data_IF_671832145940
#
_entry.id   IF_671832145940
#
_cell.length_a   1.000
_cell.length_b   1.000
_cell.length_c   1.000
_cell.angle_alpha   90.00
_cell.angle_beta   90.00
_cell.angle_gamma   90.00
#
_symmetry.space_group_name_H-M   'P 1'
#
loop_
_entity.id
_entity.type
_entity.pdbx_description
1 polymer ?
#
# COMPACT_ATOMS: atom_id res chain seq x y z
N UNK A 1 -11.16 5.40 0.01
CA UNK A 1 -11.87 6.11 -1.33
C UNK A 1 -12.00 7.47 -1.83
N UNK A 2 -11.23 7.95 -2.76
CA UNK A 2 -10.91 9.37 -2.80
C UNK A 2 -11.45 9.64 -4.03
N UNK A 3 -11.78 8.98 -5.16
CA UNK A 3 -12.78 8.82 -6.40
C UNK A 3 -13.62 7.53 -6.92
N UNK A 4 -14.72 7.59 -7.22
CA UNK A 4 -15.18 6.74 -7.43
C UNK A 4 -15.71 7.29 -9.31
N UNK A 5 -16.73 6.00 -10.11
CA UNK A 5 -17.56 6.33 -10.67
C UNK A 5 -18.14 4.94 -10.46
N UNK A 6 -19.77 5.37 -11.21
CA UNK A 6 -20.72 4.89 -11.09
C UNK A 6 -21.56 4.14 -11.89
N UNK A 7 -21.92 2.56 -12.16
CA UNK A 7 -22.97 2.09 -12.85
C UNK A 7 -24.06 1.49 -12.65
N UNK A 8 -25.10 2.16 -12.56
CA UNK A 8 -26.86 1.84 -11.81
C UNK A 8 -27.58 1.21 -12.50
N UNK A 9 -28.02 0.15 -11.62
CA UNK A 9 -29.42 -0.31 -12.44
C UNK A 9 -29.14 -1.28 -13.85
N UNK A 10 -27.56 -2.29 -13.37
CA UNK A 10 -27.21 -3.18 -13.96
C UNK A 10 -28.10 -4.46 -14.29
N UNK A 11 -28.57 -5.43 -15.08
CA UNK A 11 -29.34 -6.36 -14.98
C UNK A 11 -28.41 -7.75 -15.83
N UNK A 12 -28.87 -8.50 -15.75
CA UNK A 12 -28.06 -9.63 -16.76
C UNK A 12 -29.22 -9.78 -18.02
N UNK A 13 -28.18 -9.37 -18.84
CA UNK A 13 -29.21 -9.80 -19.92
C UNK A 13 -28.50 -9.22 -21.68
N UNK A 14 -28.46 -9.70 -22.35
CA UNK A 14 -27.89 -9.32 -23.75
C UNK A 14 -27.67 -7.69 -23.93
N UNK A 15 -26.65 -6.68 -24.04
CA UNK A 15 -26.32 -5.47 -24.64
C UNK A 15 -25.63 -5.44 -25.38
N UNK A 16 -25.09 -4.25 -26.37
CA UNK A 16 -24.08 -4.19 -27.22
C UNK A 16 -23.20 -3.43 -26.30
N UNK A 17 -21.48 -3.84 -26.13
CA UNK A 17 -20.43 -4.22 -25.70
C UNK A 17 -19.93 -2.80 -25.77
N UNK A 18 -19.09 -2.10 -24.72
CA UNK A 18 -18.75 -0.31 -24.29
C UNK A 18 -18.22 -0.35 -25.85
N UNK A 19 -18.17 1.06 -26.65
CA UNK A 19 -17.45 1.04 -27.69
C UNK A 19 -16.30 1.66 -27.35
N UNK A 20 -14.93 0.85 -27.85
CA UNK A 20 -13.39 0.64 -28.05
C UNK A 20 -12.75 -0.03 -29.00
N UNK A 21 -11.68 0.55 -29.60
CA UNK A 21 -10.95 -0.14 -30.78
C UNK A 21 -10.98 -1.19 -30.96
N UNK A 22 -11.27 -2.15 -29.86
CA UNK A 22 -11.39 -3.56 -29.64
C UNK A 22 -12.85 -4.31 -29.88
N UNK A 23 -13.96 -3.45 -29.57
CA UNK A 23 -14.87 -4.04 -29.51
C UNK A 23 -16.24 -3.47 -30.34
N UNK A 24 -15.47 -2.48 -31.55
CA UNK A 24 -16.23 -1.94 -32.41
C UNK A 24 -16.55 -2.53 -33.58
N UNK A 25 -17.33 -2.87 -33.70
CA UNK A 25 -17.58 -4.19 -35.57
C UNK A 25 -18.25 -3.26 -36.60
N UNK A 26 -18.03 -3.80 -37.72
CA UNK A 26 -18.70 -3.36 -39.44
C UNK A 26 -19.75 -4.43 -39.72
N UNK A 27 -19.72 -5.78 -39.07
CA UNK A 27 -20.71 -6.75 -39.31
C UNK A 27 -20.38 -7.86 -38.46
N UNK A 28 -21.70 -8.95 -38.39
CA UNK A 28 -21.41 -10.21 -37.42
C UNK A 28 -20.06 -10.68 -37.65
N UNK A 29 -19.26 -10.95 -38.95
CA UNK A 29 -18.25 -11.93 -38.87
C UNK A 29 -16.83 -11.03 -38.18
N UNK A 30 -17.06 -9.61 -37.48
CA UNK A 30 -16.06 -9.10 -36.55
C UNK A 30 -16.37 -9.88 -35.22
N UNK A 31 -17.63 -10.25 -34.68
CA UNK A 31 -17.92 -11.02 -33.63
C UNK A 31 -17.97 -12.49 -33.17
N UNK A 32 -17.17 -12.94 -32.34
CA UNK A 32 -16.63 -14.52 -32.55
C UNK A 32 -17.96 -15.01 -31.37
N UNK A 33 -18.60 -15.60 -31.32
CA UNK A 33 -19.92 -16.25 -30.61
C UNK A 33 -18.41 -17.40 -29.58
N UNK A 34 -19.14 -16.79 -27.91
CA UNK A 34 -18.17 -17.84 -26.97
C UNK A 34 -16.95 -16.93 -26.68
N UNK A 35 -16.72 -16.01 -27.02
CA UNK A 35 -15.31 -15.54 -26.88
C UNK A 35 -15.33 -14.31 -26.06
N UNK A 36 -13.80 -14.68 -25.02
CA UNK A 36 -14.18 -13.30 -23.85
C UNK A 36 -12.79 -12.60 -23.83
N UNK A 37 -12.90 -11.46 -24.21
CA UNK A 37 -12.05 -10.64 -23.93
C UNK A 37 -11.42 -10.45 -22.85
N UNK A 38 -9.60 -9.85 -22.16
CA UNK A 38 -9.54 -9.94 -20.82
C UNK A 38 -10.10 -8.57 -20.66
N UNK A 39 -10.01 -7.71 -21.63
CA UNK A 39 -10.37 -6.22 -21.05
C UNK A 39 -13.00 -5.84 -21.35
N UNK A 40 -13.18 -6.93 -22.14
CA UNK A 40 -14.73 -7.23 -22.04
C UNK A 40 -14.99 -7.76 -20.65
N UNK A 41 -16.02 -7.33 -20.53
CA UNK A 41 -16.86 -7.81 -18.98
C UNK A 41 -18.20 -8.96 -18.97
N UNK A 42 -18.04 -9.43 -20.78
CA UNK A 42 -19.15 -10.68 -20.95
C UNK A 42 -18.53 -11.18 -21.89
N UNK A 43 -19.58 -12.44 -22.55
CA UNK A 43 -19.20 -13.01 -23.78
C UNK A 43 -19.71 -12.39 -24.86
N UNK A 44 -19.10 -13.00 -25.73
CA UNK A 44 -19.86 -12.55 -27.50
C UNK A 44 -20.80 -13.36 -27.29
N UNK A 45 -22.13 -13.08 -28.40
CA UNK A 45 -23.00 -13.78 -28.65
C UNK A 45 -22.68 -13.76 -30.36
N UNK A 46 -21.50 -13.36 -31.21
CA UNK A 46 -21.06 -13.32 -32.25
C UNK A 46 -22.28 -12.36 -32.91
N UNK A 47 -22.42 -11.67 -32.62
CA UNK A 47 -23.67 -10.28 -33.59
C UNK A 47 -22.96 -8.51 -33.16
N UNK A 48 -23.05 -7.88 -34.43
CA UNK A 48 -23.07 -6.80 -34.59
C UNK A 48 -23.86 -5.97 -34.37
N UNK A 49 -24.05 -5.08 -33.22
CA UNK A 49 -25.71 -3.89 -32.97
C UNK A 49 -25.15 -3.17 -32.73
N UNK A 50 -25.87 -2.21 -32.78
CA UNK A 50 -25.83 -0.56 -32.54
C UNK A 50 -25.65 -0.45 -31.27
N UNK A 51 -24.76 -0.04 -30.64
CA UNK A 51 -24.54 1.22 -29.64
C UNK A 51 -25.04 2.36 -29.44
N UNK A 52 -25.08 3.08 -30.29
CA UNK A 52 -25.21 4.91 -29.98
C UNK A 52 -24.83 5.06 -31.45
N UNK A 53 -26.72 5.85 -32.74
CA UNK A 53 -26.06 6.53 -33.97
C UNK A 53 -25.31 5.36 -34.65
N UNK A 54 -24.23 5.73 -35.38
CA UNK A 54 -23.78 5.03 -36.51
C UNK A 54 -22.87 3.71 -35.60
N UNK A 55 -22.49 4.11 -34.72
CA UNK A 55 -21.27 3.00 -33.37
C UNK A 55 -22.01 1.48 -33.49
N UNK A 56 -21.51 0.40 -33.96
CA UNK A 56 -22.07 -0.52 -33.64
C UNK A 56 -20.79 -1.66 -33.07
N UNK A 57 -20.92 -2.20 -31.94
CA UNK A 57 -20.20 -3.38 -31.03
C UNK A 57 -20.87 -4.74 -30.86
N UNK A 58 -19.94 -5.56 -30.73
CA UNK A 58 -20.39 -6.57 -30.22
C UNK A 58 -21.27 -6.70 -29.44
N UNK A 59 -22.68 -7.82 -29.87
CA UNK A 59 -23.48 -7.77 -28.31
C UNK A 59 -22.57 -9.13 -27.28
N UNK A 60 -22.66 -8.56 -25.96
CA UNK A 60 -22.37 -9.51 -24.96
C UNK A 60 -23.33 -9.77 -24.16
N UNK A 61 -23.07 -11.33 -23.63
CA UNK A 61 -23.98 -11.82 -22.36
C UNK A 61 -23.71 -11.19 -21.30
N UNK A 62 -24.22 -10.50 -19.98
CA UNK A 62 -23.45 -9.69 -19.17
C UNK A 62 -24.21 -9.01 -17.92
N UNK A 63 -23.68 -8.19 -17.57
CA UNK A 63 -24.94 -7.21 -16.63
C UNK A 63 -24.80 -5.98 -17.59
N UNK A 64 -25.54 -5.42 -17.64
CA UNK A 64 -26.15 -4.29 -18.90
C UNK A 64 -26.85 -3.03 -18.16
N UNK A 65 -26.72 -2.32 -18.42
CA UNK A 65 -25.52 -1.82 -19.16
C UNK A 65 -24.06 -1.75 -18.94
N UNK A 66 -22.92 -2.32 -19.68
CA UNK A 66 -21.26 -2.58 -19.34
C UNK A 66 -21.18 -1.02 -18.79
N UNK A 67 -20.55 -0.69 -17.79
CA UNK A 67 -19.56 0.08 -17.60
C UNK A 67 -19.22 0.75 -18.49
N UNK A 68 -19.01 2.13 -18.24
CA UNK A 68 -18.19 2.53 -19.52
C UNK A 68 -16.59 3.08 -19.23
N UNK A 69 -15.68 2.87 -20.38
CA UNK A 69 -14.31 3.50 -20.40
C UNK A 69 -14.10 4.45 -20.15
N UNK A 70 -14.41 4.94 -19.04
CA UNK A 70 -14.21 6.21 -18.68
C UNK A 70 -12.93 6.32 -17.58
N UNK A 71 -12.47 7.90 -17.82
CA UNK A 71 -11.08 8.25 -17.40
C UNK A 71 -11.91 8.39 -15.78
N UNK A 72 -11.07 8.46 -14.66
CA UNK A 72 -11.42 8.61 -13.41
C UNK A 72 -11.82 10.39 -13.16
N UNK A 73 -12.68 10.95 -13.02
CA UNK A 73 -13.13 12.13 -12.45
C UNK A 73 -11.78 13.08 -12.75
N UNK A 74 -11.76 14.03 -12.59
CA UNK A 74 -11.09 15.12 -12.23
C UNK A 74 -11.40 16.10 -12.38
N UNK A 75 -11.63 17.39 -11.36
CA UNK A 75 -10.54 16.93 -9.80
C UNK A 75 -11.53 15.72 -9.42
N UNK A 76 -10.69 15.14 -8.24
CA UNK A 76 -10.70 13.45 -7.14
C UNK A 76 -12.72 14.15 -6.60
N UNK A 77 -13.49 13.17 -6.78
CA UNK A 77 -14.81 13.78 -6.51
C UNK A 77 -14.41 13.93 -4.96
N UNK A 78 -13.79 13.22 -4.08
CA UNK A 78 -13.50 13.22 -2.44
C UNK A 78 -12.52 13.88 -2.56
N UNK A 79 -11.78 14.77 -2.66
CA UNK A 79 -10.60 15.67 -2.87
C UNK A 79 -10.54 16.05 -1.08
N UNK A 80 -11.45 16.16 -0.41
CA UNK A 80 -11.67 16.63 0.94
C UNK A 80 -10.96 15.66 1.82
N UNK A 81 -10.52 14.16 1.22
CA UNK A 81 -9.97 13.20 1.82
C UNK A 81 -8.97 13.78 2.93
N UNK A 82 -8.23 14.56 2.01
CA UNK A 82 -6.87 15.01 2.56
C UNK A 82 -7.11 15.33 4.05
N UNK A 83 -8.15 16.02 4.25
CA UNK A 83 -8.20 16.49 5.60
C UNK A 83 -8.98 15.30 6.66
N UNK A 84 -8.98 14.11 6.37
CA UNK A 84 -9.39 12.93 7.13
C UNK A 84 -8.04 12.81 8.15
N UNK A 85 -8.50 12.43 9.48
CA UNK A 85 -7.69 12.08 10.38
C UNK A 85 -7.84 10.58 10.62
N UNK A 86 -6.74 10.03 10.56
CA UNK A 86 -6.11 8.19 11.50
C UNK A 86 -5.75 7.93 12.54
N UNK A 87 -6.53 7.63 13.77
CA UNK A 87 -5.93 7.19 14.92
C UNK A 87 -5.56 5.94 14.75
N UNK A 88 -4.16 5.77 14.98
CA UNK A 88 -3.51 4.42 14.68
C UNK A 88 -3.38 3.84 16.44
N UNK A 89 -4.04 2.39 16.66
CA UNK A 89 -3.46 1.96 18.32
C UNK A 89 -2.67 0.89 17.70
N UNK A 90 -1.75 0.77 18.34
CA UNK A 90 -0.74 -0.44 18.16
C UNK A 90 0.13 -0.73 18.97
N UNK A 91 -0.07 -1.86 19.60
CA UNK A 91 0.24 -3.08 20.88
C UNK A 91 1.45 -3.75 19.99
N UNK A 92 2.42 -3.41 20.85
CA UNK A 92 3.64 -4.70 20.81
C UNK A 92 3.75 -5.77 22.11
N UNK A 93 3.96 -6.79 21.41
CA UNK A 93 4.72 -8.04 22.80
C UNK A 93 5.95 -8.97 22.29
N UNK A 94 6.85 -8.78 23.13
CA UNK A 94 8.03 -9.51 22.96
C UNK A 94 7.78 -10.60 24.30
N UNK A 95 7.41 -11.86 23.39
CA UNK A 95 7.30 -12.92 24.68
C UNK A 95 8.17 -13.55 25.43
N UNK A 96 9.00 -13.37 24.44
CA UNK A 96 10.70 -14.00 25.01
C UNK A 96 11.32 -13.42 26.54
N UNK A 97 10.66 -11.92 26.27
CA UNK A 97 10.84 -11.02 27.30
C UNK A 97 9.91 -10.69 28.31
N UNK A 98 8.77 -11.51 28.41
CA UNK A 98 7.39 -11.39 28.84
C UNK A 98 7.31 -9.51 29.07
N UNK A 99 7.01 -8.72 28.26
CA UNK A 99 7.34 -7.27 27.72
C UNK A 99 5.88 -6.66 26.77
N UNK A 100 4.89 -6.55 27.19
CA UNK A 100 4.01 -5.86 26.47
C UNK A 100 3.98 -4.64 26.49
N UNK A 101 3.40 -3.55 25.72
CA UNK A 101 3.63 -2.44 25.51
C UNK A 101 2.81 -1.85 24.29
N UNK A 102 2.47 -0.74 24.64
CA UNK A 102 1.39 0.62 23.05
C UNK A 102 2.28 1.43 23.07
N UNK A 103 1.30 1.85 21.68
CA UNK A 103 1.73 3.43 21.54
C UNK A 103 1.40 4.28 21.86
N UNK A 104 0.07 4.22 22.59
CA UNK A 104 -0.65 5.14 23.42
C UNK A 104 -0.94 4.90 25.16
N UNK A 105 -0.16 5.99 25.81
CA UNK A 105 0.42 5.72 27.26
C UNK A 105 -0.96 6.12 27.64
N UNK A 106 -0.99 6.25 29.16
CA UNK A 106 -1.40 6.82 30.06
C UNK A 106 -0.74 8.02 30.36
N UNK A 107 -2.06 9.40 30.21
CA UNK A 107 -1.96 10.88 30.24
C UNK A 107 -1.48 11.09 28.67
N UNK A 108 -1.20 10.56 27.51
CA UNK A 108 -0.76 11.58 26.12
C UNK A 108 -1.94 12.45 26.48
N UNK A 109 -1.90 13.59 25.49
CA UNK A 109 -2.84 14.24 24.83
C UNK A 109 -2.99 13.70 24.00
N UNK A 110 -5.19 13.48 23.95
CA UNK A 110 -5.65 12.99 22.92
C UNK A 110 -5.95 14.20 21.40
N UNK A 111 -5.77 15.18 22.23
CA UNK A 111 -6.26 16.32 20.65
C UNK A 111 -4.78 16.86 20.34
N UNK A 112 -3.94 16.13 19.54
CA UNK A 112 -3.09 16.23 18.92
C UNK A 112 -2.94 15.55 17.83
N UNK A 113 -2.03 16.28 16.80
CA UNK A 113 -1.89 15.93 15.37
C UNK A 113 -0.06 15.75 15.59
N UNK A 114 -0.10 14.70 14.94
CA UNK A 114 1.37 14.00 14.25
C UNK A 114 2.21 15.13 13.73
N UNK A 115 3.14 15.29 14.22
CA UNK A 115 4.33 16.10 13.27
C UNK A 115 5.74 15.99 14.07
N UNK A 116 6.53 15.50 12.96
CA UNK A 116 7.85 14.88 13.04
C UNK A 116 8.81 15.40 14.24
N UNK A 117 8.57 16.90 14.85
CA UNK A 117 9.22 17.21 15.10
C UNK A 117 8.39 18.07 17.11
N UNK A 118 7.14 18.40 16.55
CA UNK A 118 6.67 18.80 17.47
C UNK A 118 5.62 17.77 18.13
N UNK A 119 5.23 16.96 17.81
CA UNK A 119 4.31 15.96 18.51
C UNK A 119 4.60 14.39 17.45
N UNK A 120 6.05 14.44 17.95
CA UNK A 120 6.36 13.17 17.09
C UNK A 120 5.93 11.29 17.82
N UNK A 121 5.25 11.62 18.61
CA UNK A 121 4.53 10.70 19.42
C UNK A 121 3.25 10.42 19.32
N UNK A 122 2.22 11.38 18.56
CA UNK A 122 1.21 11.64 18.68
C UNK A 122 0.40 10.62 17.64
N UNK A 123 -0.60 9.97 18.34
CA UNK A 123 -1.27 8.26 17.06
C UNK A 123 -2.22 9.15 15.88
N UNK A 124 -2.15 10.57 16.26
CA UNK A 124 -3.57 10.92 15.18
C UNK A 124 -2.66 11.64 13.69
N UNK A 125 -2.80 11.18 12.89
CA UNK A 125 -2.53 11.32 11.62
C UNK A 125 -3.65 12.33 10.62
N UNK A 126 -3.40 13.08 10.00
CA UNK A 126 -3.76 13.40 9.04
C UNK A 126 -3.63 13.39 7.52
N UNK A 127 -4.00 13.10 6.89
CA UNK A 127 -3.79 11.84 5.39
C UNK A 127 -2.73 13.13 4.32
N UNK A 128 -3.42 14.67 4.84
CA UNK A 128 -2.74 15.57 4.00
C UNK A 128 -1.09 15.55 4.70
N UNK A 129 -0.90 15.46 5.69
CA UNK A 129 0.47 15.51 6.18
C UNK A 129 1.63 14.56 5.95
N UNK A 130 0.89 13.06 5.89
CA UNK A 130 1.28 11.90 5.37
C UNK A 130 2.22 12.08 4.00
N UNK A 131 1.29 12.76 3.16
CA UNK A 131 1.40 12.72 1.63
C UNK A 131 2.53 14.19 1.48
N UNK A 132 2.80 15.13 2.30
CA UNK A 132 3.73 15.99 2.65
C UNK A 132 4.98 15.60 2.92
N UNK A 133 4.53 14.74 4.25
CA UNK A 133 5.79 14.10 4.76
C UNK A 133 6.80 12.93 3.74
N UNK A 134 5.97 12.44 2.54
CA UNK A 134 6.51 11.76 1.27
C UNK A 134 7.38 12.53 0.21
N UNK A 135 6.30 14.41 0.26
CA UNK A 135 7.00 14.95 -0.82
C UNK A 135 5.84 14.47 -1.80
N UNK A 136 4.81 13.99 -2.25
CA UNK A 136 3.63 13.44 -2.68
C UNK A 136 2.57 14.59 -2.65
N UNK A 137 2.09 14.84 -3.79
CA UNK A 137 0.56 15.35 -3.88
C UNK A 137 -0.89 14.23 -3.60
N UNK A 138 -1.27 14.86 -2.64
CA UNK A 138 -2.07 14.39 -2.69
C UNK A 138 -3.74 14.09 -3.66
N UNK A 139 -3.66 15.27 -4.06
CA UNK A 139 -4.80 15.63 -5.25
C UNK A 139 -4.33 14.62 -6.29
N UNK A 140 -2.93 14.70 -6.88
CA UNK A 140 -3.14 13.98 -7.66
C UNK A 140 -2.53 12.01 -7.44
N UNK A 141 -2.89 11.85 -6.53
CA UNK A 141 -3.05 10.31 -6.14
C UNK A 141 -4.33 10.15 -5.96
N UNK A 142 -5.15 11.26 -5.87
CA UNK A 142 -6.60 11.01 -4.94
C UNK A 142 -7.52 10.81 -6.63
N UNK A 143 -6.94 10.99 -7.70
CA UNK A 143 -7.75 10.86 -8.57
C UNK A 143 -7.80 9.52 -9.12
N UNK A 144 -6.67 8.60 -9.23
CA UNK A 144 -6.55 7.33 -9.79
C UNK A 144 -6.02 5.97 -8.43
N UNK A 145 -5.89 6.78 -7.23
CA UNK A 145 -5.39 6.14 -6.15
C UNK A 145 -3.84 5.71 -6.01
N UNK A 146 -4.05 5.30 -5.07
CA UNK A 146 -2.17 4.63 -4.93
C UNK A 146 -2.14 3.90 -3.36
N UNK A 147 -1.10 3.42 -2.79
CA UNK A 147 -0.32 2.99 -2.34
C UNK A 147 0.37 3.76 -1.03
N UNK A 148 0.07 4.39 -0.30
CA UNK A 148 0.90 4.29 1.09
C UNK A 148 1.10 3.64 2.23
N UNK A 149 2.66 3.77 2.65
CA UNK A 149 3.05 3.10 3.91
C UNK A 149 3.23 3.71 4.91
N UNK A 150 2.78 3.41 6.16
CA UNK A 150 2.77 3.83 7.58
C UNK A 150 3.26 2.78 8.16
N UNK A 151 4.88 3.37 8.50
CA UNK A 151 5.79 2.65 9.27
C UNK A 151 5.99 3.01 10.55
N UNK A 152 5.57 1.77 11.38
CA UNK A 152 6.01 2.21 12.78
C UNK A 152 7.01 1.49 13.35
N UNK A 153 8.21 1.57 13.89
CA UNK A 153 9.42 1.31 13.98
C UNK A 153 9.58 1.24 15.69
N UNK A 154 9.61 0.11 16.39
CA UNK A 154 10.29 0.38 17.48
C UNK A 154 11.45 -0.41 17.90
N UNK A 155 12.42 0.41 18.46
CA UNK A 155 13.66 0.26 18.94
C UNK A 155 13.43 0.06 20.52
N UNK A 156 13.82 -1.12 20.96
CA UNK A 156 13.17 -1.44 22.28
C UNK A 156 14.71 -2.05 23.29
N UNK A 157 15.03 -0.81 24.54
CA UNK A 157 15.98 -1.45 25.33
C UNK A 157 15.32 -1.54 26.23
N UNK A 158 14.58 -2.98 27.03
CA UNK A 158 14.27 -3.65 28.15
C UNK A 158 15.04 -3.46 29.33
N UNK A 159 16.07 -3.13 29.35
CA UNK A 159 17.27 -3.42 30.27
C UNK A 159 16.64 -2.11 31.42
N UNK A 160 16.89 -2.67 32.51
CA UNK A 160 16.35 -1.42 33.67
C UNK A 160 17.27 -0.29 33.68
N UNK A 161 18.44 -0.09 33.61
CA UNK A 161 19.21 0.67 33.16
C UNK A 161 19.44 2.12 32.65
N UNK A 162 18.44 1.64 31.55
CA UNK A 162 18.55 2.53 29.80
C UNK A 162 17.24 1.69 29.55
N UNK A 163 16.25 1.79 30.03
CA UNK A 163 14.75 1.56 29.26
C UNK A 163 14.20 2.38 28.61
N UNK A 164 14.00 2.20 27.05
CA UNK A 164 13.67 2.73 25.86
C UNK A 164 12.95 1.89 24.98
N UNK A 165 11.63 2.36 25.02
CA UNK A 165 10.74 1.64 24.13
C UNK A 165 9.59 2.27 23.52
N UNK A 166 9.61 3.40 22.42
CA UNK A 166 8.83 4.32 21.61
C UNK A 166 9.23 3.92 20.32
N UNK A 167 7.30 3.92 20.10
CA UNK A 167 7.78 4.20 18.29
C UNK A 167 7.97 5.21 17.55
N UNK A 168 9.01 4.96 16.63
CA UNK A 168 9.01 6.12 15.78
C UNK A 168 8.34 5.74 14.01
N UNK A 169 7.41 6.87 14.09
CA UNK A 169 6.74 7.21 12.75
C UNK A 169 7.67 7.52 11.51
N UNK A 170 7.37 6.78 10.37
CA UNK A 170 7.76 6.68 9.04
C UNK A 170 7.20 6.72 7.88
N UNK A 171 6.84 7.56 6.93
CA UNK A 171 5.82 7.24 5.60
C UNK A 171 6.74 7.25 4.29
N UNK A 172 6.36 6.17 3.12
CA UNK A 172 6.65 6.13 2.09
C UNK A 172 5.68 5.54 1.29
N UNK A 173 5.93 6.11 -0.01
CA UNK A 173 4.47 5.59 -1.34
C UNK A 173 5.01 4.40 -1.48
N UNK A 174 4.46 3.58 -1.69
CA UNK A 174 4.73 2.08 -1.97
C UNK A 174 4.23 1.69 -3.40
N UNK A 175 3.38 2.53 -3.65
CA UNK A 175 2.96 2.65 -5.34
C UNK A 175 3.89 2.77 -6.51
N UNK A 176 4.40 2.28 -7.57
CA UNK A 176 5.42 3.05 -8.73
C UNK A 176 4.39 4.35 -9.23
N UNK A 177 5.62 5.29 -9.10
CA UNK A 177 5.00 6.17 -9.96
C UNK A 177 5.04 6.03 -11.48
N UNK A 178 5.82 5.04 -11.89
CA UNK A 178 6.01 5.44 -13.00
C UNK A 178 5.80 4.41 -14.04
N UNK A 179 4.77 3.78 -13.20
CA UNK A 179 3.88 2.01 -14.15
C UNK A 179 3.25 2.95 -15.51
N UNK A 180 4.17 2.32 -16.62
CA UNK A 180 3.64 2.46 -18.09
C UNK A 180 1.98 2.23 -18.21
N UNK A 181 1.10 3.15 -18.81
CA UNK A 181 -0.08 2.96 -19.12
C UNK A 181 -0.44 1.19 -19.27
N UNK A 182 0.27 0.58 -19.81
CA UNK A 182 -0.19 -1.07 -20.14
C UNK A 182 -0.23 -1.69 -18.89
N UNK A 183 -0.12 -0.99 -17.33
CA UNK A 183 0.10 -1.98 -15.99
C UNK A 183 -0.78 -1.21 -15.09
N UNK A 184 -2.09 -0.81 -15.44
CA UNK A 184 -3.15 -0.52 -14.32
C UNK A 184 -2.80 0.18 -13.32
N UNK A 185 -2.37 1.44 -13.94
CA UNK A 185 -1.75 2.64 -12.69
C UNK A 185 -2.74 2.61 -11.91
N UNK A 186 -2.21 3.05 -10.41
CA UNK A 186 -2.87 3.56 -9.25
C UNK A 186 -3.59 2.57 -8.53
N UNK A 187 -4.60 2.57 -7.09
CA UNK A 187 -5.34 1.47 -7.03
C UNK A 187 -7.01 1.97 -7.09
N UNK A 188 -7.00 0.88 -7.64
CA UNK A 188 -8.88 0.97 -8.27
C UNK A 188 -9.25 -0.64 -7.79
N UNK A 189 -10.46 -0.87 -7.35
CA UNK A 189 -11.50 -2.02 -7.58
C UNK A 189 -12.91 -1.92 -7.80
N UNK A 190 -13.54 -2.58 -8.26
CA UNK A 190 -14.63 -3.28 -8.54
C UNK A 190 -15.44 -3.59 -7.27
N UNK A 191 -16.68 -2.83 -6.90
CA UNK A 191 -17.53 -3.42 -5.68
C UNK A 191 -18.77 -3.09 -6.16
N UNK A 192 -19.86 -4.51 -6.15
CA UNK A 192 -21.13 -4.43 -6.21
C UNK A 192 -21.96 -4.37 -5.11
N UNK A 193 -22.72 -3.45 -5.87
CA UNK A 193 -24.26 -3.74 -4.37
C UNK A 193 -25.48 -4.38 -5.36
N UNK A 194 -26.00 -5.43 -4.88
CA UNK A 194 -27.09 -6.73 -5.75
C UNK A 194 -28.60 -5.93 -4.86
N UNK A 195 -29.36 -5.76 -5.44
CA UNK A 195 -30.64 -5.39 -5.12
C UNK A 195 -31.50 -5.95 -6.00
N UNK A 196 -33.37 -5.96 -5.90
CA UNK A 196 -34.10 -6.82 -6.51
C UNK A 196 -34.88 -5.48 -6.46
N UNK A 197 -35.60 -5.62 -7.78
CA UNK A 197 -36.18 -4.38 -7.90
C UNK A 197 -37.72 -4.87 -9.41
N UNK A 198 -38.46 -4.57 -8.99
CA UNK A 198 -40.04 -5.35 -10.03
C UNK A 198 -39.41 -6.72 -10.40
N UNK A 199 -39.19 -7.76 -8.98
CA UNK A 199 -38.88 -8.82 -9.14
C UNK A 199 -37.48 -9.71 -10.39
N UNK A 200 -36.73 -8.38 -10.83
CA UNK A 200 -35.62 -8.68 -11.79
C UNK A 200 -34.34 -8.69 -10.68
N UNK A 201 -33.49 -9.12 -10.81
CA UNK A 201 -32.52 -9.20 -9.99
C UNK A 201 -31.23 -8.00 -10.41
N UNK A 202 -30.88 -7.19 -9.61
CA UNK A 202 -30.10 -6.27 -10.34
C UNK A 202 -28.75 -5.35 -9.61
N UNK A 203 -27.61 -4.91 -9.73
CA UNK A 203 -26.97 -5.05 -9.33
C UNK A 203 -26.46 -3.06 -9.89
N UNK A 204 -25.84 -2.46 -8.99
CA UNK A 204 -25.19 -1.07 -9.01
C UNK A 204 -23.91 -1.43 -9.05
N UNK A 205 -22.93 -1.73 -9.76
CA UNK A 205 -21.23 -1.87 -9.34
C UNK A 205 -20.93 -0.06 -9.65
N UNK A 206 -19.91 0.02 -8.70
CA UNK A 206 -18.98 0.95 -8.43
C UNK A 206 -17.63 0.87 -8.22
N UNK A 207 -17.09 1.05 -9.28
CA UNK A 207 -15.46 1.18 -9.55
C UNK A 207 -15.12 2.58 -8.63
N UNK A 208 -14.51 1.96 -7.79
CA UNK A 208 -13.55 2.44 -6.48
C UNK A 208 -11.95 3.02 -6.56
N UNK A 209 -11.60 4.03 -6.78
CA UNK A 209 -10.61 4.59 -6.72
C UNK A 209 -9.80 5.12 -5.45
N UNK A 210 -8.70 4.80 -4.61
CA UNK A 210 -8.46 5.52 -3.43
C UNK A 210 -6.98 5.16 -3.17
N UNK A 211 -6.91 5.78 -1.89
CA UNK A 211 -5.26 5.38 -1.17
C UNK A 211 -5.53 4.29 -0.29
N UNK A 212 -4.64 3.57 -0.33
CA UNK A 212 -4.25 2.07 0.63
C UNK A 212 -3.48 2.26 1.68
N UNK A 213 -3.37 2.23 3.05
CA UNK A 213 -2.64 2.43 3.70
C UNK A 213 -1.76 1.67 4.41
N UNK A 214 -0.88 1.06 4.20
CA UNK A 214 -0.43 -0.37 4.65
C UNK A 214 0.45 0.42 6.14
N UNK A 215 0.03 -0.40 6.86
CA UNK A 215 0.73 -0.28 8.28
C UNK A 215 1.27 -1.45 8.83
N UNK A 216 2.76 -0.79 8.20
CA UNK A 216 4.08 -1.84 8.57
C UNK A 216 4.25 -1.47 10.21
N UNK A 217 4.87 -2.60 10.88
CA UNK A 217 5.10 -2.27 12.36
C UNK A 217 6.08 -3.57 12.36
N UNK A 218 7.12 -3.14 12.85
CA UNK A 218 8.81 -3.73 12.81
C UNK A 218 9.53 -3.12 14.00
N UNK A 219 10.09 -3.79 14.30
CA UNK A 219 11.02 -3.75 15.67
C UNK A 219 11.89 -4.54 16.07
N UNK A 220 12.53 -4.60 17.11
CA UNK A 220 13.52 -4.98 17.79
C UNK A 220 13.75 -5.02 19.28
N UNK A 221 13.30 -5.59 20.44
CA UNK A 221 13.55 -5.69 21.55
C UNK A 221 14.57 -6.53 21.99
N UNK A 222 15.49 -6.01 22.85
CA UNK A 222 16.83 -6.08 23.22
C UNK A 222 16.60 -6.14 25.02
N UNK A 223 17.18 -7.36 25.26
CA UNK A 223 17.47 -7.10 26.80
C UNK A 223 18.97 -8.18 27.04
N UNK A 224 19.38 -7.52 28.37
CA UNK A 224 20.69 -8.50 29.01
C UNK A 224 20.94 -10.00 28.97
N UNK A 225 21.38 -10.34 28.32
CA UNK A 225 21.59 -11.97 28.32
C UNK A 225 23.43 -12.44 28.59
N UNK A 226 23.46 -12.83 29.98
CA UNK A 226 24.78 -13.37 30.54
C UNK A 226 25.22 -14.06 29.31
N UNK A 227 25.19 -15.68 28.57
CA UNK A 227 25.34 -16.10 27.77
C UNK A 227 25.88 -15.61 26.72
N UNK A 228 24.84 -14.57 25.80
CA UNK A 228 25.81 -13.40 25.10
C UNK A 228 26.68 -12.79 25.44
N UNK A 229 26.61 -12.14 26.37
CA UNK A 229 27.79 -11.66 26.85
C UNK A 229 29.15 -12.53 26.90
N UNK A 230 28.94 -13.43 27.29
CA UNK A 230 30.19 -14.36 27.76
C UNK A 230 30.84 -14.64 26.26
N UNK A 231 29.88 -15.37 25.36
CA UNK A 231 30.09 -15.57 23.79
C UNK A 231 30.77 -14.35 23.30
N UNK A 232 30.46 -12.79 23.16
CA UNK A 232 30.70 -11.57 22.97
C UNK A 232 32.88 -11.80 23.39
N UNK A 233 32.56 -11.78 24.95
CA UNK A 233 34.02 -11.69 25.54
C UNK A 233 34.68 -12.89 24.84
N UNK A 234 34.69 -13.99 24.66
CA UNK A 234 34.91 -14.98 24.64
C UNK A 234 35.54 -15.01 22.93
N UNK A 235 34.84 -14.40 22.08
CA UNK A 235 34.93 -14.23 20.37
C UNK A 235 36.02 -12.49 20.71
N UNK A 236 35.76 -11.71 21.54
CA UNK A 236 36.58 -10.61 21.64
C UNK A 236 37.90 -10.60 22.44
N UNK A 237 38.15 -11.66 22.98
CA UNK A 237 39.46 -12.34 23.22
C UNK A 237 40.45 -12.91 22.36
N UNK A 238 39.58 -13.25 21.70
CA UNK A 238 40.82 -13.77 20.27
C UNK A 238 41.57 -12.76 19.39
N UNK A 239 40.86 -11.92 19.16
CA UNK A 239 41.24 -10.69 18.44
C UNK A 239 42.22 -10.11 19.51
N UNK A 240 42.14 -9.88 20.59
CA UNK A 240 43.47 -9.35 21.53
C UNK A 240 44.56 -10.37 21.16
N UNK A 241 44.37 -11.74 21.61
CA UNK A 241 45.63 -12.64 21.20
C UNK A 241 46.04 -12.64 19.24
N UNK A 242 45.45 -12.17 18.35
CA UNK A 242 46.22 -12.14 17.17
C UNK A 242 46.63 -10.74 17.25
N UNK A 243 46.32 -10.07 17.82
CA UNK A 243 46.90 -8.24 17.85
C UNK A 243 48.02 -8.51 18.73
N UNK A 244 48.39 -9.36 19.74
CA UNK A 244 49.52 -9.58 19.97
C UNK A 244 50.17 -9.96 19.12
N UNK A 245 50.33 -11.14 19.13
CA UNK A 245 50.36 -11.85 18.27
C UNK A 245 51.35 -11.43 16.43
N UNK A 246 50.58 -10.21 16.12
CA UNK A 246 50.72 -9.74 14.96
C UNK A 246 51.77 -8.40 15.31
N UNK A 247 51.62 -7.92 16.73
CA UNK A 247 52.44 -6.65 16.99
C UNK A 247 53.28 -7.26 17.52
N UNK A 248 54.14 -8.38 17.85
CA UNK A 248 54.63 -8.97 18.41
C UNK A 248 55.85 -9.64 17.19
N UNK A 249 55.30 -9.80 16.20
CA UNK A 249 55.87 -10.44 15.10
C UNK A 249 56.12 -9.14 14.01
N UNK A 250 55.29 -8.08 13.79
CA UNK A 250 55.73 -6.88 13.87
C UNK A 250 57.01 -6.09 13.93
N UNK A 251 57.15 -6.48 15.56
CA UNK A 251 58.11 -5.72 16.07
C UNK A 251 59.28 -6.49 16.12
N UNK A 252 59.27 -7.78 16.06
CA UNK A 252 60.18 -8.92 15.96
C UNK A 252 60.96 -8.60 14.43
N UNK A 253 60.14 -8.28 13.46
CA UNK A 253 60.72 -8.10 12.40
C UNK A 253 60.98 -6.82 12.06
N UNK A 254 61.02 -5.86 12.86
CA UNK A 254 61.72 -4.31 13.04
C UNK A 254 62.65 -4.03 14.04
N UNK A 255 62.62 -5.30 14.98
CA UNK A 255 64.04 -5.51 15.59
C UNK A 255 65.23 -6.50 15.36
N UNK A 256 65.17 -7.02 14.29
CA UNK A 256 65.91 -8.36 13.53
C UNK A 256 66.15 -7.76 12.50
N UNK A 257 65.71 -6.39 11.39
CA UNK A 257 65.99 -6.42 10.03
C UNK A 257 67.70 -5.18 10.55
N UNK A 258 68.34 -5.45 11.79
CA UNK A 258 69.44 -4.64 12.31
C UNK A 258 71.09 -4.75 12.74
N UNK A 259 70.77 -6.27 12.48
CA UNK A 259 72.04 -7.33 12.60
C UNK A 259 72.44 -7.81 11.29
N UNK A 260 73.32 -7.31 10.35
CA UNK A 260 74.12 -7.50 9.41
C UNK A 260 74.91 -6.61 9.39
#
# INVERSE_FOLDING_TARGET
MTNFLKTEGQEQRLCPEYPTRRTLCSSDRGCKKGWMDPQSKGIQTGRCVVYEGNQKTCEVSAWCPIEAVEEAPRPALLNSAENFTVLIKNNIDFPGHNYTTRNILPGLNITCTFHKTQNPQCPIFRLGDIFRETGDNFSDVAIQGGIMGIEIYWDCNLDRWFHHCRPKYSFRRLDDKTTNVSLYPGYNFRYAKYYKENNVEKRTLIKVFGIRFDILVFGTGGKFDIIQLVVYIGSTLSYFGLVRDSLFHALGKWFGEGSD
#
